data_IF_353529770059
#
_entry.id   IF_353529770059
#
_cell.length_a   1.000
_cell.length_b   1.000
_cell.length_c   1.000
_cell.angle_alpha   90.00
_cell.angle_beta   90.00
_cell.angle_gamma   90.00
#
_symmetry.space_group_name_H-M   'P 1'
#
loop_
_entity.id
_entity.type
_entity.pdbx_description
1 polymer ?
#
# COMPACT_ATOMS: atom_id res chain seq x y z
N UNK A 1 -0.75 13.90 -4.18
CA UNK A 1 0.00 15.66 -4.03
C UNK A 1 1.40 15.67 -4.94
N UNK A 2 1.73 16.39 -5.06
CA UNK A 2 3.43 16.59 -5.37
C UNK A 2 4.52 15.96 -4.15
N UNK A 3 5.43 14.95 -4.55
CA UNK A 3 5.89 14.31 -3.52
C UNK A 3 7.23 15.33 -3.45
N UNK A 4 7.58 15.38 -1.69
CA UNK A 4 8.62 15.63 -1.38
C UNK A 4 9.67 15.30 -2.14
N UNK A 5 10.82 16.14 -2.56
CA UNK A 5 12.17 15.42 -3.09
C UNK A 5 13.46 16.50 -1.97
N UNK A 6 14.30 15.28 -1.88
CA UNK A 6 15.40 15.43 -1.23
C UNK A 6 16.68 15.02 -1.54
N UNK A 7 17.83 15.30 -0.72
CA UNK A 7 19.39 14.17 -1.51
C UNK A 7 19.83 14.86 -2.63
N UNK A 8 20.71 14.25 -2.87
CA UNK A 8 21.48 14.43 -4.03
C UNK A 8 20.70 15.15 -5.65
N UNK A 9 21.50 16.37 -5.99
CA UNK A 9 20.46 16.46 -7.10
C UNK A 9 19.76 15.92 -8.07
N UNK A 10 19.02 15.21 -8.67
CA UNK A 10 18.29 14.73 -9.72
C UNK A 10 17.42 15.42 -10.42
N UNK A 11 17.54 14.44 -11.65
CA UNK A 11 16.46 15.56 -12.72
C UNK A 11 15.25 14.98 -12.54
N UNK A 12 14.06 15.93 -13.23
CA UNK A 12 12.61 15.92 -12.87
C UNK A 12 12.05 14.74 -13.43
N UNK A 13 12.83 14.63 -14.72
CA UNK A 13 12.41 12.83 -15.14
C UNK A 13 12.70 12.05 -14.55
N UNK A 14 13.52 11.73 -13.26
CA UNK A 14 14.13 10.64 -12.40
C UNK A 14 12.85 10.69 -11.17
N UNK A 15 12.42 11.92 -10.89
CA UNK A 15 11.37 12.11 -10.10
C UNK A 15 9.84 11.54 -10.80
N UNK A 16 9.76 11.83 -11.66
CA UNK A 16 8.43 11.75 -12.47
C UNK A 16 8.54 10.04 -12.86
N UNK A 17 9.66 9.13 -13.13
CA UNK A 17 9.75 7.96 -13.54
C UNK A 17 9.55 7.12 -11.95
N UNK A 18 9.83 7.81 -10.94
CA UNK A 18 9.73 6.98 -9.40
C UNK A 18 8.00 7.22 -9.66
N UNK A 19 7.48 8.32 -9.72
CA UNK A 19 6.22 8.81 -9.39
C UNK A 19 4.96 7.56 -10.10
N UNK A 20 5.69 7.59 -11.83
CA UNK A 20 4.78 6.60 -12.14
C UNK A 20 5.08 5.35 -11.97
N UNK A 21 6.30 4.56 -11.48
CA UNK A 21 6.42 3.61 -11.08
C UNK A 21 5.59 2.85 -9.74
N UNK A 22 5.44 4.16 -9.40
CA UNK A 22 4.53 4.15 -7.90
C UNK A 22 3.19 3.35 -8.39
N UNK A 23 2.71 4.09 -9.40
CA UNK A 23 1.73 4.83 -9.93
C UNK A 23 1.06 3.38 -11.13
N UNK A 24 2.10 2.19 -11.36
CA UNK A 24 1.95 0.85 -11.92
C UNK A 24 1.95 -0.13 -11.06
N UNK A 25 2.29 -0.03 -9.92
CA UNK A 25 2.54 -0.88 -8.54
C UNK A 25 1.08 -0.98 -8.38
N UNK A 26 0.39 0.54 -7.94
CA UNK A 26 -1.20 0.54 -7.56
C UNK A 26 -1.84 -0.38 -8.54
N UNK A 27 -1.80 0.52 -9.97
CA UNK A 27 -2.70 -0.94 -11.30
C UNK A 27 -2.52 -2.14 -11.17
N UNK A 28 -1.42 -2.06 -11.06
CA UNK A 28 -1.23 -3.96 -10.86
C UNK A 28 -1.71 -4.69 -9.89
N UNK A 29 -1.87 -3.91 -8.64
CA UNK A 29 -2.70 -4.52 -7.47
C UNK A 29 -4.05 -4.45 -7.55
N UNK A 30 -4.45 -3.54 -7.85
CA UNK A 30 -5.80 -2.65 -7.87
C UNK A 30 -6.65 -4.13 -9.44
N UNK A 31 -5.85 -3.94 -10.08
CA UNK A 31 -6.13 -5.24 -11.29
C UNK A 31 -5.65 -6.53 -11.25
N UNK A 32 -5.30 -6.96 -10.09
CA UNK A 32 -4.41 -8.40 -10.02
C UNK A 32 -4.25 -8.79 -11.06
N UNK A 33 -2.58 -8.15 -11.36
CA UNK A 33 -1.85 -7.92 -12.58
C UNK A 33 -0.60 -8.58 -12.14
N UNK A 34 -0.02 -10.10 -12.22
CA UNK A 34 0.88 -10.41 -11.02
C UNK A 34 2.17 -10.14 -11.82
N UNK A 35 2.20 -10.68 -13.29
CA UNK A 35 3.63 -10.31 -13.66
C UNK A 35 3.69 -8.87 -14.12
N UNK A 36 2.62 -8.12 -14.27
CA UNK A 36 2.95 -6.59 -14.58
C UNK A 36 3.54 -6.38 -12.85
N UNK A 37 2.91 -6.90 -11.88
CA UNK A 37 3.77 -6.38 -10.52
C UNK A 37 4.83 -6.47 -10.51
N UNK A 38 5.31 -8.09 -10.69
CA UNK A 38 6.34 -8.88 -10.11
C UNK A 38 7.38 -7.76 -11.26
N UNK A 39 7.21 -7.41 -12.35
CA UNK A 39 8.34 -6.40 -13.37
C UNK A 39 8.46 -5.15 -12.71
N UNK A 40 8.12 -5.01 -11.99
CA UNK A 40 8.63 -3.74 -11.24
C UNK A 40 9.17 -3.94 -10.05
N UNK A 41 10.10 -5.19 -9.84
CA UNK A 41 11.07 -5.20 -9.10
C UNK A 41 11.91 -5.79 -9.85
N UNK A 42 13.60 -5.48 -9.26
CA UNK A 42 15.15 -6.14 -9.64
C UNK A 42 14.71 -7.66 -9.63
N UNK A 43 15.76 -8.52 -10.34
CA UNK A 43 15.53 -9.75 -10.35
C UNK A 43 16.18 -10.40 -9.28
N UNK A 44 16.93 -9.11 -8.26
CA UNK A 44 17.55 -9.39 -6.97
C UNK A 44 16.82 -9.06 -5.66
N UNK A 45 15.49 -8.59 -5.90
CA UNK A 45 15.02 -7.52 -4.75
C UNK A 45 14.61 -8.45 -3.68
N UNK A 46 14.46 -7.71 -2.74
CA UNK A 46 14.31 -7.92 -1.09
C UNK A 46 13.16 -7.66 -0.80
N UNK A 47 11.68 -8.72 -0.34
CA UNK A 47 10.35 -7.57 0.29
C UNK A 47 10.35 -8.18 1.57
N UNK A 48 10.32 -7.23 2.67
CA UNK A 48 9.93 -7.40 3.93
C UNK A 48 8.66 -7.66 4.05
N UNK A 49 7.59 -8.36 3.93
CA UNK A 49 6.01 -8.21 4.06
C UNK A 49 5.67 -8.24 5.37
N UNK A 50 4.96 -7.31 5.81
CA UNK A 50 4.02 -7.79 7.01
C UNK A 50 3.54 -8.95 7.22
N UNK A 51 4.25 -9.32 8.77
CA UNK A 51 3.71 -10.90 9.57
C UNK A 51 4.05 -11.43 8.86
N UNK A 52 4.66 -11.85 7.74
CA UNK A 52 5.42 -13.50 6.89
C UNK A 52 6.72 -13.00 6.87
N UNK A 53 7.45 -14.17 6.33
CA UNK A 53 8.78 -14.73 5.74
C UNK A 53 9.34 -13.51 4.23
N UNK A 54 10.60 -12.94 5.00
CA UNK A 54 11.01 -12.27 3.61
C UNK A 54 10.93 -12.78 1.99
N UNK A 55 10.75 -12.29 1.42
CA UNK A 55 10.83 -12.86 -0.12
C UNK A 55 11.84 -12.24 -0.51
N UNK A 56 13.12 -13.81 -1.42
CA UNK A 56 14.59 -12.77 -1.76
C UNK A 56 14.23 -13.42 -3.33
N UNK A 57 14.33 -12.44 -3.99
CA UNK A 57 14.69 -12.52 -5.64
C UNK A 57 13.30 -12.50 -6.20
N UNK A 58 13.07 -12.24 -7.36
CA UNK A 58 11.67 -11.96 -8.45
C UNK A 58 11.31 -13.41 -8.61
N UNK A 59 11.44 -14.69 -8.36
CA UNK A 59 10.90 -16.07 -8.42
C UNK A 59 10.02 -16.26 -7.21
N UNK A 60 10.38 -16.20 -5.66
CA UNK A 60 9.62 -15.56 -5.28
C UNK A 60 8.44 -14.57 -4.74
N UNK A 61 8.79 -13.33 -5.20
CA UNK A 61 8.15 -12.62 -5.10
C UNK A 61 7.18 -12.94 -5.96
N UNK A 62 7.27 -13.85 -7.09
CA UNK A 62 6.40 -14.01 -8.90
C UNK A 62 5.54 -14.94 -7.74
N UNK A 63 6.13 -16.24 -7.37
CA UNK A 63 5.18 -17.09 -6.68
C UNK A 63 4.15 -16.68 -5.29
N UNK A 64 4.58 -15.63 -5.07
CA UNK A 64 3.78 -15.01 -3.89
C UNK A 64 2.74 -14.11 -4.54
N UNK A 65 2.82 -13.26 -5.91
CA UNK A 65 2.08 -12.23 -6.01
C UNK A 65 1.07 -13.12 -6.96
N UNK A 66 1.41 -14.31 -7.94
CA UNK A 66 0.49 -15.15 -8.70
C UNK A 66 -0.48 -15.88 -7.12
N UNK A 67 -0.05 -16.34 -6.22
CA UNK A 67 -0.67 -16.92 -5.71
C UNK A 67 -1.86 -15.57 -4.78
N UNK A 68 -1.24 -14.42 -4.31
CA UNK A 68 -2.07 -13.76 -3.69
C UNK A 68 -2.81 -12.38 -4.32
N UNK A 69 -2.68 -12.04 -5.30
CA UNK A 69 -3.10 -10.97 -6.04
C UNK A 69 -4.74 -11.46 -6.95
N UNK A 70 -4.51 -12.89 -7.30
CA UNK A 70 -6.00 -13.44 -7.84
C UNK A 70 -7.18 -13.16 -6.98
N UNK A 71 -6.77 -13.73 -5.47
CA UNK A 71 -7.83 -13.25 -4.54
C UNK A 71 -7.85 -12.31 -4.50
N UNK A 72 -7.75 -10.94 -4.55
CA UNK A 72 -7.83 -9.83 -4.54
C UNK A 72 -9.41 -9.57 -5.73
N UNK A 73 -9.80 -10.47 -6.72
CA UNK A 73 -10.34 -9.90 -7.50
C UNK A 73 -11.93 -10.07 -7.12
N UNK A 74 -12.77 -9.03 -6.78
CA UNK A 74 -14.21 -9.16 -6.87
C UNK A 74 -14.13 -8.70 -5.25
N UNK A 75 -12.96 -8.45 -4.64
CA UNK A 75 -13.08 -7.74 -3.39
C UNK A 75 -13.60 -6.10 -3.36
N UNK A 76 -14.36 -5.51 -2.84
CA UNK A 76 -15.23 -4.22 -2.80
C UNK A 76 -13.96 -2.81 -2.38
N UNK A 77 -13.12 -3.06 -1.91
CA UNK A 77 -11.90 -2.44 -1.52
C UNK A 77 -10.54 -2.89 -2.08
N UNK A 78 -9.73 -1.97 -2.21
CA UNK A 78 -8.56 -2.19 -2.78
C UNK A 78 -7.57 -0.93 -2.58
N UNK A 79 -6.20 -0.92 -2.69
CA UNK A 79 -5.48 0.25 -1.92
C UNK A 79 -4.82 1.07 -3.02
N UNK A 80 -4.90 2.64 -2.73
CA UNK A 80 -4.46 3.50 -3.46
C UNK A 80 -3.14 3.70 -2.51
N UNK A 81 -1.80 4.14 -3.58
CA UNK A 81 -0.59 4.29 -3.66
C UNK A 81 -0.51 6.16 -3.52
N UNK A 82 -0.31 6.58 -2.45
CA UNK A 82 1.00 8.05 -2.94
C UNK A 82 2.15 8.16 -2.37
N UNK A 83 3.08 8.62 -3.35
CA UNK A 83 4.56 8.99 -3.20
C UNK A 83 4.55 10.19 -2.61
N UNK A 84 4.78 10.06 -0.99
CA UNK A 84 4.78 11.24 -0.03
C UNK A 84 6.36 11.92 -0.17
N UNK A 85 7.62 10.89 -0.09
CA UNK A 85 8.96 11.72 0.16
C UNK A 85 9.79 10.66 -1.29
N UNK A 86 11.05 11.25 -1.85
CA UNK A 86 11.54 10.73 -2.47
C UNK A 86 13.05 11.23 -1.97
N UNK A 87 14.01 10.83 -1.55
CA UNK A 87 15.46 10.95 -0.74
C UNK A 87 16.19 10.21 -1.97
N UNK A 88 16.70 11.22 -3.12
CA UNK A 88 18.21 10.75 -3.85
C UNK A 88 19.23 10.66 -2.86
N UNK A 89 19.86 8.74 -2.71
CA UNK A 89 20.87 8.95 -2.11
C UNK A 89 22.10 9.01 -2.90
N UNK A 90 22.03 8.58 -4.68
CA UNK A 90 22.79 8.53 -5.40
C UNK A 90 21.58 8.79 -6.94
N UNK A 91 22.37 9.74 -8.48
CA UNK A 91 21.27 9.62 -9.14
C UNK A 91 21.03 8.48 -9.47
N UNK A 92 21.32 7.72 -9.26
CA UNK A 92 20.81 5.86 -9.92
C UNK A 92 19.98 5.13 -8.33
N UNK A 93 20.07 5.69 -6.71
CA UNK A 93 19.56 5.54 -6.01
C UNK A 93 18.65 5.67 -5.56
N UNK A 94 17.53 6.01 -5.01
CA UNK A 94 16.18 6.50 -4.22
C UNK A 94 15.48 6.06 -3.51
N UNK A 95 15.43 6.47 -2.07
CA UNK A 95 14.42 6.14 -0.87
C UNK A 95 13.20 6.82 -1.37
N UNK A 96 12.24 5.82 -1.37
CA UNK A 96 10.80 6.46 -1.66
C UNK A 96 9.69 5.79 -0.80
N UNK A 97 8.99 6.54 0.01
CA UNK A 97 8.17 6.57 1.11
C UNK A 97 6.72 6.72 0.33
N UNK A 98 6.06 5.46 0.67
CA UNK A 98 4.34 5.69 -0.54
C UNK A 98 3.65 5.49 1.02
N UNK A 99 2.81 6.38 0.57
CA UNK A 99 1.65 5.94 1.96
C UNK A 99 0.11 5.22 1.18
N UNK A 100 -0.04 3.51 1.78
CA UNK A 100 -0.83 3.54 0.91
C UNK A 100 -2.39 3.59 1.73
N UNK A 101 -3.80 3.45 1.23
CA UNK A 101 -4.97 3.97 1.72
C UNK A 101 -5.99 2.92 0.93
N UNK A 102 -7.14 2.83 1.66
CA UNK A 102 -8.34 2.07 1.35
C UNK A 102 -9.23 3.05 0.69
N UNK A 103 -9.31 2.20 -0.79
CA UNK A 103 -10.57 2.65 -1.74
C UNK A 103 -11.07 1.84 -1.67
N UNK A 104 -12.58 2.34 -2.37
CA UNK A 104 -13.45 1.60 -3.38
C UNK A 104 -12.90 1.54 -4.40
N UNK A 105 -13.54 0.26 -5.10
CA UNK A 105 -13.31 -0.02 -6.28
C UNK A 105 -13.48 1.22 -7.41
N UNK A 106 -14.34 1.90 -7.15
CA UNK A 106 -14.91 3.30 -7.95
C UNK A 106 -14.12 4.59 -7.45
N UNK A 107 -13.03 4.28 -6.54
CA UNK A 107 -11.75 5.06 -5.93
C UNK A 107 -11.65 5.91 -5.07
N UNK A 108 -13.22 5.80 -4.49
CA UNK A 108 -13.79 6.89 -3.13
C UNK A 108 -13.14 6.33 -2.10
N UNK A 109 -12.07 7.10 -1.51
CA UNK A 109 -11.33 6.83 -0.18
C UNK A 109 -12.08 6.36 1.25
N UNK A 110 -11.98 5.48 1.72
CA UNK A 110 -13.12 4.52 2.63
C UNK A 110 -13.05 5.40 3.78
N UNK A 111 -12.31 6.57 4.30
CA UNK A 111 -11.88 7.54 5.54
C UNK A 111 -13.81 8.71 5.06
N UNK A 112 -13.84 9.25 3.82
CA UNK A 112 -14.52 9.86 3.08
C UNK A 112 -16.29 9.30 3.02
N UNK A 113 -16.34 8.24 3.04
CA UNK A 113 -17.02 6.94 3.10
C UNK A 113 -17.49 7.41 4.16
N UNK A 114 -16.98 7.32 5.61
CA UNK A 114 -17.41 7.08 6.40
C UNK A 114 -17.80 8.18 7.30
N UNK A 115 -16.88 9.35 6.99
CA UNK A 115 -17.37 9.86 7.19
C UNK A 115 -18.63 11.27 6.67
N UNK A 116 -19.15 11.25 5.53
CA UNK A 116 -20.27 11.23 4.81
C UNK A 116 -21.30 10.46 5.44
N UNK A 117 -21.63 9.31 5.80
CA UNK A 117 -21.76 8.66 6.63
C UNK A 117 -22.67 9.32 8.05
N UNK A 118 -21.28 9.97 9.06
CA UNK A 118 -21.81 10.78 9.97
C UNK A 118 -22.61 11.89 9.50
N UNK A 119 -22.11 12.59 8.56
CA UNK A 119 -22.94 13.99 7.87
C UNK A 119 -24.25 13.53 7.69
N UNK A 120 -24.23 12.39 6.70
CA UNK A 120 -26.16 12.54 6.35
C UNK A 120 -27.26 11.79 7.32
N UNK A 121 -26.63 11.39 8.65
CA UNK A 121 -27.43 11.21 9.57
C UNK A 121 -27.63 12.38 10.80
N UNK A 122 -28.15 13.24 10.74
CA UNK A 122 -28.06 14.49 11.79
C UNK A 122 -27.68 14.54 12.73
N UNK A 123 -27.72 15.32 13.53
CA UNK A 123 -26.98 16.43 14.58
C UNK A 123 -28.01 15.58 15.50
N UNK A 124 -27.89 14.13 16.04
CA UNK A 124 -28.55 13.69 16.75
C UNK A 124 -27.77 12.55 17.89
N UNK A 125 -26.47 12.40 18.40
CA UNK A 125 -26.14 11.10 19.05
C UNK A 125 -24.93 10.86 19.68
N UNK A 126 -24.42 11.09 20.75
CA UNK A 126 -23.41 11.12 21.40
C UNK A 126 -22.13 9.88 21.52
N UNK A 127 -20.93 10.06 22.27
CA UNK A 127 -19.73 9.03 21.77
C UNK A 127 -19.85 7.84 21.51
N UNK A 128 -21.52 7.09 21.49
CA UNK A 128 -21.74 5.56 21.43
C UNK A 128 -21.50 5.25 19.23
N UNK A 129 -22.06 6.43 18.84
CA UNK A 129 -22.50 5.94 17.39
C UNK A 129 -20.77 6.02 16.60
N UNK A 130 -19.58 6.99 17.25
CA UNK A 130 -18.72 7.38 17.08
C UNK A 130 -18.08 5.47 16.48
N UNK A 131 -18.02 4.92 17.38
CA UNK A 131 -17.60 3.46 17.89
C UNK A 131 -18.53 2.51 16.71
N UNK A 132 -19.52 3.03 16.07
CA UNK A 132 -20.30 1.88 15.37
C UNK A 132 -19.76 2.72 13.63
N UNK A 133 -19.32 3.48 13.42
CA UNK A 133 -18.58 4.07 12.28
C UNK A 133 -17.02 3.56 12.15
N UNK A 134 -16.66 3.44 13.77
CA UNK A 134 -14.94 2.91 13.75
C UNK A 134 -15.37 1.26 13.81
N UNK A 135 -16.36 0.44 14.43
CA UNK A 135 -16.59 -0.75 14.58
C UNK A 135 -16.59 -1.15 12.99
N UNK A 136 -17.72 -0.89 12.13
CA UNK A 136 -17.62 -0.81 10.83
C UNK A 136 -16.33 -1.33 9.64
N UNK A 137 -15.11 0.51 10.15
CA UNK A 137 -14.36 0.50 9.50
C UNK A 137 -13.57 -0.70 10.03
N UNK A 138 -13.38 -1.01 11.19
CA UNK A 138 -12.28 -2.26 11.79
C UNK A 138 -12.99 -3.31 10.89
N UNK A 139 -14.15 -3.78 11.24
CA UNK A 139 -14.28 -5.17 10.57
C UNK A 139 -14.47 -5.00 9.17
N UNK A 140 -14.36 -4.11 8.16
CA UNK A 140 -14.19 -3.67 6.39
C UNK A 140 -12.75 -3.96 6.45
N UNK A 141 -11.56 -3.49 7.31
CA UNK A 141 -10.39 -3.76 7.33
C UNK A 141 -9.79 -5.26 7.63
N UNK A 142 -10.74 -5.73 8.63
CA UNK A 142 -10.47 -7.11 9.19
C UNK A 142 -10.67 -8.30 8.14
N UNK A 143 -11.99 -7.96 7.28
CA UNK A 143 -12.11 -8.70 6.11
C UNK A 143 -11.55 -8.55 4.95
N UNK A 144 -10.71 -7.35 4.92
CA UNK A 144 -9.72 -7.67 3.72
C UNK A 144 -8.26 -7.02 4.05
N UNK A 145 -7.41 -7.65 5.23
CA UNK A 145 -6.56 -7.28 5.85
C UNK A 145 -5.38 -6.60 4.83
N UNK A 146 -5.22 -6.90 3.79
CA UNK A 146 -4.55 -6.70 2.68
C UNK A 146 -4.59 -5.31 2.16
N UNK A 147 -5.69 -4.24 2.41
CA UNK A 147 -5.71 -2.79 2.22
C UNK A 147 -5.76 -2.26 3.27
N UNK A 148 -5.56 -2.54 4.59
CA UNK A 148 -5.67 -1.71 5.46
C UNK A 148 -4.47 -0.76 5.25
N UNK A 149 -4.61 0.57 5.90
CA UNK A 149 -3.68 1.87 5.31
C UNK A 149 -2.45 1.60 6.32
N UNK A 150 -1.28 2.19 5.68
CA UNK A 150 0.11 1.92 5.95
C UNK A 150 0.79 2.94 5.27
N UNK A 151 2.41 2.63 5.41
CA UNK A 151 3.15 3.31 4.86
C UNK A 151 4.16 1.93 4.45
N UNK A 152 4.65 2.01 3.10
CA UNK A 152 5.82 1.19 2.42
C UNK A 152 7.46 2.17 2.66
N UNK A 153 8.44 1.39 2.57
CA UNK A 153 9.49 1.87 2.54
C UNK A 153 9.89 1.27 1.14
N UNK A 154 10.54 2.34 -0.25
CA UNK A 154 10.89 1.49 -1.64
C UNK A 154 12.16 1.42 -1.24
N UNK A 155 13.26 1.05 -1.89
CA UNK A 155 14.64 1.46 -2.45
C UNK A 155 14.53 1.11 -3.78
N UNK A 156 14.42 2.19 -4.70
CA UNK A 156 14.51 1.82 -5.55
C UNK A 156 16.22 2.11 -6.53
N UNK A 157 16.36 1.49 -7.69
CA UNK A 157 17.69 1.48 -8.54
C UNK A 157 17.63 1.75 -9.61
N UNK A 158 18.35 2.62 -10.33
CA UNK A 158 17.79 2.64 -12.12
C UNK A 158 18.97 2.08 -12.28
N UNK A 159 18.60 0.98 -13.37
CA UNK A 159 19.15 0.03 -14.39
C UNK A 159 18.45 0.68 -15.60
N UNK A 160 19.37 0.41 -16.41
CA UNK A 160 19.24 0.60 -18.35
C UNK A 160 18.54 1.72 -18.64
N UNK A 161 18.41 2.89 -17.74
CA UNK A 161 17.51 3.94 -17.77
C UNK A 161 15.94 3.68 -17.01
N UNK A 162 15.77 2.49 -16.62
CA UNK A 162 14.62 1.93 -16.06
C UNK A 162 14.88 2.03 -14.13
N UNK A 163 13.79 3.05 -13.81
CA UNK A 163 13.48 2.96 -11.69
C UNK A 163 13.06 0.95 -11.75
N UNK A 164 13.83 0.45 -10.95
CA UNK A 164 13.27 -0.83 -10.28
C UNK A 164 13.30 -0.81 -9.04
N UNK A 165 12.21 -1.34 -8.16
CA UNK A 165 12.01 -1.87 -6.90
C UNK A 165 13.47 -2.81 -6.55
N UNK A 166 14.44 -1.92 -5.24
CA UNK A 166 16.03 -3.25 -5.22
C UNK A 166 14.84 -3.85 -4.06
N UNK A 167 14.48 -2.78 -2.86
CA UNK A 167 14.04 -3.42 -1.63
C UNK A 167 12.60 -3.05 -1.67
N UNK A 168 11.70 -3.63 -0.70
CA UNK A 168 10.52 -2.95 0.05
C UNK A 168 10.45 -3.54 1.16
N UNK A 169 10.19 -2.75 1.89
CA UNK A 169 9.47 -2.92 3.06
C UNK A 169 8.21 -2.28 3.75
N UNK A 170 7.09 -3.43 3.85
CA UNK A 170 5.09 -2.63 3.92
C UNK A 170 5.43 -2.45 5.39
N UNK A 171 4.74 -1.77 6.30
CA UNK A 171 4.80 -1.37 7.48
C UNK A 171 3.07 -1.39 7.66
N UNK A 172 2.38 -2.38 8.80
CA UNK A 172 0.90 -1.62 8.65
C UNK A 172 1.21 -0.50 9.75
N UNK A 173 0.28 0.25 9.78
CA UNK A 173 0.21 1.90 11.29
C UNK A 173 -0.01 0.60 12.38
N UNK A 174 1.05 0.81 13.11
CA UNK A 174 0.60 0.03 14.92
C UNK A 174 -0.95 0.45 15.61
N UNK A 175 -1.54 1.17 15.26
CA UNK A 175 -3.13 1.40 15.79
C UNK A 175 -3.63 0.01 15.08
N UNK A 176 -3.07 -0.49 13.86
CA UNK A 176 -4.36 -1.95 13.50
C UNK A 176 -3.18 -3.01 14.98
N UNK A 177 -2.37 -2.71 15.36
CA UNK A 177 -2.13 -3.58 16.60
C UNK A 177 -3.16 -3.98 17.61
N UNK A 178 -3.38 -2.61 18.18
CA UNK A 178 -3.54 -2.15 19.19
C UNK A 178 -5.46 -2.71 19.18
N UNK A 179 -5.52 -2.93 17.92
CA UNK A 179 -7.37 -3.24 17.42
C UNK A 179 -7.21 -4.86 17.23
N UNK A 180 -6.10 -5.62 17.04
CA UNK A 180 -5.82 -6.97 16.75
C UNK A 180 -5.98 -7.55 17.78
N UNK A 181 -5.71 -7.26 18.74
CA UNK A 181 -5.31 -7.81 20.53
C UNK A 181 -6.54 -8.19 21.06
N UNK A 182 -7.54 -7.50 20.21
CA UNK A 182 -8.84 -7.73 20.74
C UNK A 182 -9.27 -8.89 20.01
N UNK A 183 -9.73 -10.26 20.34
CA UNK A 183 -10.55 -11.09 19.53
C UNK A 183 -10.18 -11.53 18.10
N UNK A 184 -8.85 -12.95 18.87
CA UNK A 184 -8.63 -13.67 17.68
C UNK A 184 -9.56 -15.04 18.63
N UNK A 185 -10.54 -15.96 17.61
CA UNK A 185 -11.43 -17.00 18.31
C UNK A 185 -10.17 -17.80 17.88
N UNK A 186 -10.43 -18.54 19.22
CA UNK A 186 -9.53 -19.96 18.99
C UNK A 186 -10.00 -20.39 17.47
N UNK A 187 -9.02 -21.17 16.88
CA UNK A 187 -9.56 -22.18 16.03
C UNK A 187 -9.77 -23.49 16.23
N UNK A 188 -10.72 -24.02 16.10
CA UNK A 188 -11.19 -25.14 15.86
C UNK A 188 -11.07 -25.59 14.45
#
# INVERSE_FOLDING_TARGET
MKPQVAGVRAAQEDVDAIVALVAEFEHAQQNALPDAFVGLFRHDAFWSIPYGTALTGIDEIGVFARRVLPATVGQQLTSSFETEYIQFIRPDVAMVRVRHRPVTRDGELLDNLLSRHREGRGRRGGCRESSEAGRRWVSLVTACPGVAPGTALHLMTKADGRWLVAFAQSTAPVEVVETLEVDLPAVC
#
